data_IF_852067371142
#
_entry.id   IF_852067371142
#
_cell.length_a   1.000
_cell.length_b   1.000
_cell.length_c   1.000
_cell.angle_alpha   90.00
_cell.angle_beta   90.00
_cell.angle_gamma   90.00
#
_symmetry.space_group_name_H-M   'P 1'
#
loop_
_entity.id
_entity.type
_entity.pdbx_description
1 polymer ?
#
# COMPACT_ATOMS: atom_id res chain seq x y z
N UNK A 1 -23.50 -6.92 -39.75
CA UNK A 1 -22.56 -8.06 -38.95
C UNK A 1 -21.33 -8.16 -38.65
N UNK A 2 -19.97 -7.37 -39.92
CA UNK A 2 -19.15 -7.10 -39.52
C UNK A 2 -18.38 -5.83 -38.40
N UNK A 3 -19.58 -5.15 -38.40
CA UNK A 3 -19.55 -4.17 -36.90
C UNK A 3 -19.50 -4.44 -35.94
N UNK A 4 -20.79 -5.37 -35.63
CA UNK A 4 -20.70 -6.04 -34.58
C UNK A 4 -19.95 -6.83 -33.48
N UNK A 5 -19.46 -7.13 -34.74
CA UNK A 5 -18.22 -8.54 -34.28
C UNK A 5 -16.87 -7.25 -33.65
N UNK A 6 -16.54 -6.24 -33.94
CA UNK A 6 -15.48 -5.35 -34.19
C UNK A 6 -15.87 -4.81 -32.22
N UNK A 7 -17.03 -4.43 -32.13
CA UNK A 7 -17.45 -3.70 -31.30
C UNK A 7 -17.61 -4.61 -29.93
N UNK A 8 -17.90 -6.65 -30.40
CA UNK A 8 -17.65 -6.97 -29.70
C UNK A 8 -16.25 -6.82 -29.05
N UNK A 9 -15.28 -7.15 -30.00
CA UNK A 9 -13.88 -7.28 -29.81
C UNK A 9 -13.38 -6.13 -28.65
N UNK A 10 -13.67 -4.47 -29.04
CA UNK A 10 -13.08 -3.76 -28.42
C UNK A 10 -13.99 -3.83 -27.07
N UNK A 11 -15.01 -4.26 -26.87
CA UNK A 11 -15.52 -4.19 -25.64
C UNK A 11 -15.23 -5.07 -24.63
N UNK A 12 -14.65 -6.41 -25.08
CA UNK A 12 -13.56 -7.30 -24.33
C UNK A 12 -12.66 -6.66 -23.89
N UNK A 13 -11.82 -6.41 -24.81
CA UNK A 13 -10.44 -5.13 -24.86
C UNK A 13 -10.58 -4.34 -23.37
N UNK A 14 -11.92 -3.41 -23.66
CA UNK A 14 -11.90 -2.32 -22.86
C UNK A 14 -12.55 -2.98 -21.35
N UNK A 15 -12.99 -4.15 -21.06
CA UNK A 15 -13.58 -5.32 -19.94
C UNK A 15 -12.01 -5.82 -19.50
N UNK A 16 -10.83 -6.03 -20.26
CA UNK A 16 -10.23 -7.10 -19.80
C UNK A 16 -8.86 -5.50 -19.36
N UNK A 17 -8.86 -4.41 -20.08
CA UNK A 17 -8.05 -3.65 -19.17
C UNK A 17 -8.41 -2.90 -18.26
N UNK A 18 -9.79 -2.89 -17.92
CA UNK A 18 -10.48 -2.33 -17.04
C UNK A 18 -10.27 -3.60 -15.67
N UNK A 19 -10.04 -4.39 -15.61
CA UNK A 19 -10.11 -5.33 -14.85
C UNK A 19 -8.36 -5.88 -14.09
N UNK A 20 -7.51 -5.65 -15.66
CA UNK A 20 -5.87 -5.22 -14.95
C UNK A 20 -5.64 -4.26 -14.08
N UNK A 21 -6.64 -2.88 -14.41
CA UNK A 21 -6.61 -1.85 -13.35
C UNK A 21 -7.02 -2.42 -12.12
N UNK A 22 -8.20 -2.67 -12.15
CA UNK A 22 -8.67 -3.02 -10.63
C UNK A 22 -7.74 -3.99 -10.01
N UNK A 23 -6.87 -5.15 -10.66
CA UNK A 23 -6.33 -6.11 -9.94
C UNK A 23 -5.26 -5.34 -9.54
N UNK A 24 -4.74 -4.20 -10.02
CA UNK A 24 -3.65 -3.85 -9.12
C UNK A 24 -3.80 -2.87 -7.30
N UNK A 25 -5.02 -2.69 -6.88
CA UNK A 25 -5.27 -2.19 -5.82
C UNK A 25 -5.50 -3.05 -4.80
N UNK A 26 -4.84 -3.04 -3.72
CA UNK A 26 -4.81 -3.78 -2.74
C UNK A 26 -6.39 -3.61 -2.09
N UNK A 27 -6.97 -4.62 -0.83
CA UNK A 27 -7.93 -4.40 -0.04
C UNK A 27 -7.49 -4.08 1.42
N UNK A 28 -7.94 -2.90 1.74
CA UNK A 28 -7.82 -2.10 2.97
C UNK A 28 -8.09 -3.04 4.33
N UNK A 29 -9.18 -3.71 4.03
CA UNK A 29 -9.37 -4.24 5.05
C UNK A 29 -8.05 -5.71 5.49
N UNK A 30 -7.96 -6.14 4.48
CA UNK A 30 -6.55 -7.26 4.61
C UNK A 30 -5.35 -6.37 4.94
N UNK A 31 -5.61 -5.38 4.44
CA UNK A 31 -4.45 -4.53 4.85
C UNK A 31 -4.09 -4.24 6.30
N UNK A 32 -5.27 -4.11 7.45
CA UNK A 32 -5.05 -3.64 8.49
C UNK A 32 -5.09 -4.70 9.33
N UNK A 33 -5.21 -6.12 9.08
CA UNK A 33 -4.67 -7.34 9.35
C UNK A 33 -3.74 -7.27 9.83
N UNK A 34 -3.03 -7.20 8.84
CA UNK A 34 -1.32 -7.31 8.24
C UNK A 34 -0.74 -6.41 8.93
N UNK A 35 -1.06 -5.02 9.07
CA UNK A 35 -0.59 -4.40 9.65
C UNK A 35 -0.07 -4.37 10.93
N UNK A 36 -1.44 -5.13 11.73
CA UNK A 36 -1.64 -4.81 13.17
C UNK A 36 -0.95 -6.01 13.33
N UNK A 37 -0.80 -6.99 12.79
CA UNK A 37 -0.24 -7.96 13.04
C UNK A 37 1.72 -8.00 12.57
N UNK A 38 2.18 -6.77 11.66
CA UNK A 38 3.70 -7.14 11.77
C UNK A 38 4.08 -5.53 11.30
N UNK A 39 3.03 -4.17 10.99
CA UNK A 39 3.68 -3.03 11.41
C UNK A 39 4.11 -2.04 12.81
N UNK A 40 2.83 -2.17 13.34
CA UNK A 40 2.41 -1.64 14.74
C UNK A 40 3.55 -1.83 15.43
N UNK A 41 3.95 -2.44 15.93
CA UNK A 41 5.02 -2.44 16.72
C UNK A 41 5.93 -1.61 16.13
N UNK A 42 6.33 -0.94 15.20
CA UNK A 42 7.26 0.13 14.66
C UNK A 42 6.18 1.71 14.50
N UNK A 43 5.56 1.23 13.95
CA UNK A 43 4.70 2.43 13.19
C UNK A 43 3.58 2.75 14.13
N UNK A 44 3.39 2.26 15.23
CA UNK A 44 2.17 2.93 16.07
C UNK A 44 0.82 2.46 15.18
N UNK A 45 -0.12 2.17 15.81
CA UNK A 45 -1.72 1.96 15.79
C UNK A 45 -2.21 2.90 14.80
N UNK A 46 -1.73 3.75 14.50
CA UNK A 46 -2.36 4.72 13.43
C UNK A 46 -1.28 5.24 12.47
N UNK A 47 -0.03 4.62 12.53
CA UNK A 47 0.94 4.64 11.42
C UNK A 47 1.90 6.35 12.52
N UNK A 48 1.74 6.66 13.47
CA UNK A 48 2.02 7.68 14.01
C UNK A 48 3.77 7.66 14.09
N UNK A 49 4.20 6.51 14.39
CA UNK A 49 5.68 6.15 14.72
C UNK A 49 5.44 6.05 15.86
N UNK A 50 6.50 5.54 16.60
CA UNK A 50 7.06 5.19 18.25
C UNK A 50 8.24 5.74 18.89
N UNK A 51 8.14 7.07 19.82
CA UNK A 51 9.27 7.25 20.16
C UNK A 51 10.50 6.40 20.83
N UNK A 52 10.16 5.42 21.57
CA UNK A 52 11.15 4.20 21.75
C UNK A 52 11.61 3.52 20.57
N UNK A 53 10.88 3.50 19.46
CA UNK A 53 11.75 2.79 18.26
C UNK A 53 12.55 4.20 17.59
N UNK A 54 12.31 5.21 17.34
CA UNK A 54 13.42 6.05 16.96
C UNK A 54 14.23 6.06 17.64
N UNK A 55 14.11 6.32 19.17
CA UNK A 55 15.11 5.97 19.87
C UNK A 55 16.34 5.04 19.68
N UNK A 56 15.55 3.90 19.65
CA UNK A 56 16.38 2.90 19.47
C UNK A 56 17.06 2.65 18.25
N UNK A 57 16.66 3.04 17.16
CA UNK A 57 17.18 3.18 16.25
C UNK A 57 17.89 4.44 15.66
N UNK A 58 18.15 5.31 16.31
CA UNK A 58 18.61 6.98 16.25
C UNK A 58 17.88 7.75 15.30
N UNK A 59 16.20 7.07 14.87
CA UNK A 59 15.53 7.68 13.72
C UNK A 59 15.22 8.71 13.97
N UNK A 60 14.15 9.39 12.96
CA UNK A 60 12.97 10.01 12.96
C UNK A 60 12.18 9.54 12.05
N UNK A 61 11.26 8.82 12.91
CA UNK A 61 9.44 8.43 12.08
C UNK A 61 8.67 9.16 11.58
N UNK A 62 8.73 9.33 9.80
CA UNK A 62 7.26 9.85 9.70
C UNK A 62 6.23 9.44 9.32
N UNK A 63 5.53 10.07 10.42
CA UNK A 63 3.90 9.49 10.50
C UNK A 63 3.33 8.81 8.69
N UNK A 64 2.89 7.96 8.81
CA UNK A 64 2.72 7.03 7.42
C UNK A 64 1.46 8.19 6.97
N UNK A 65 0.40 9.00 7.44
CA UNK A 65 -0.63 9.87 7.05
C UNK A 65 0.44 11.23 6.26
N UNK A 66 1.67 11.37 6.85
CA UNK A 66 2.17 12.59 6.14
C UNK A 66 2.21 12.68 4.94
N UNK A 67 2.37 14.02 4.41
CA UNK A 67 2.66 14.38 2.68
C UNK A 67 3.75 13.91 2.10
N UNK A 68 4.22 13.67 2.86
CA UNK A 68 5.62 12.91 2.37
C UNK A 68 5.51 11.29 1.76
N UNK A 69 5.16 10.79 3.16
CA UNK A 69 4.42 9.14 2.53
C UNK A 69 3.31 9.59 1.36
N UNK A 70 2.48 9.62 1.82
CA UNK A 70 1.13 9.74 0.55
C UNK A 70 1.53 10.43 -0.63
N UNK A 71 2.45 11.05 -0.81
CA UNK A 71 2.51 11.61 -2.00
C UNK A 71 4.02 10.51 -3.05
N UNK A 72 4.02 9.59 -2.31
CA UNK A 72 5.09 8.08 -3.16
C UNK A 72 4.00 7.43 -3.66
N UNK A 73 4.02 6.76 -4.97
CA UNK A 73 3.37 5.71 -5.48
C UNK A 73 2.86 4.58 -4.97
N UNK A 74 2.35 3.99 -5.30
CA UNK A 74 1.71 2.57 -4.24
C UNK A 74 2.82 1.84 -4.52
N UNK A 75 3.36 1.97 -5.74
CA UNK A 75 4.70 0.74 -6.00
C UNK A 75 5.79 1.28 -5.28
N UNK A 76 6.04 2.30 -4.69
CA UNK A 76 7.63 2.82 -4.47
C UNK A 76 6.78 2.56 -2.75
N UNK A 77 6.11 2.97 -2.25
CA UNK A 77 5.85 2.24 -0.83
C UNK A 77 6.03 0.58 -0.44
N UNK A 78 4.84 -0.17 -1.34
CA UNK A 78 5.51 -1.47 -2.00
C UNK A 78 7.08 -1.93 -1.77
N UNK A 79 7.62 -1.57 -2.67
CA UNK A 79 8.97 -1.86 -3.12
C UNK A 79 9.84 -1.04 -1.35
N UNK A 80 9.27 -0.57 -0.64
CA UNK A 80 9.97 -0.25 0.57
C UNK A 80 10.05 -1.22 1.67
N UNK A 81 8.89 -2.13 1.70
CA UNK A 81 8.36 -2.50 2.58
C UNK A 81 8.90 -3.71 2.34
N UNK A 82 8.84 -4.26 0.59
CA UNK A 82 9.46 -5.65 0.44
C UNK A 82 10.75 -5.73 0.29
N UNK A 83 11.71 -5.13 0.25
CA UNK A 83 12.48 -4.50 0.30
C UNK A 83 13.69 -3.95 1.41
N UNK A 84 13.06 -3.34 2.10
CA UNK A 84 13.38 -2.35 3.36
C UNK A 84 13.78 -0.88 3.02
N UNK A 85 14.10 -0.24 4.17
CA UNK A 85 14.33 0.92 3.57
C UNK A 85 14.99 2.07 4.94
N UNK A 86 16.42 1.93 4.78
CA UNK A 86 17.27 2.92 5.45
C UNK A 86 16.80 1.41 6.49
N UNK A 87 16.82 2.09 8.37
CA UNK A 87 16.15 1.48 9.39
C UNK A 87 15.52 0.61 9.26
N UNK A 88 14.53 0.59 8.10
CA UNK A 88 13.65 -0.25 8.43
C UNK A 88 13.78 -1.67 7.73
N UNK A 89 13.73 -2.70 8.37
CA UNK A 89 14.14 -4.15 7.81
C UNK A 89 12.93 -4.70 6.69
N UNK A 90 13.61 -5.17 5.71
CA UNK A 90 12.52 -5.73 4.96
C UNK A 90 11.01 -6.82 5.40
N UNK A 91 10.19 -6.72 5.24
CA UNK A 91 9.05 -7.08 5.47
C UNK A 91 8.49 -8.38 4.66
N UNK A 92 8.40 -9.65 4.97
CA UNK A 92 8.23 -11.13 4.25
C UNK A 92 6.53 -11.08 4.30
N UNK A 93 6.27 -10.56 2.53
CA UNK A 93 4.81 -10.49 2.16
C UNK A 93 4.58 -10.68 0.72
N UNK A 94 3.57 -11.27 0.35
CA UNK A 94 3.32 -11.56 -0.92
C UNK A 94 3.19 -10.25 -1.38
N UNK A 95 3.14 -10.16 -2.85
CA UNK A 95 3.36 -8.86 -3.59
C UNK A 95 1.82 -8.42 -3.21
N UNK A 96 1.10 -9.34 -3.60
CA UNK A 96 -0.61 -9.39 -3.00
C UNK A 96 -0.63 -8.53 -1.66
N UNK A 97 -0.03 -8.81 -0.85
CA UNK A 97 -0.39 -8.55 0.98
C UNK A 97 0.16 -7.09 0.90
N UNK A 98 1.56 -6.74 0.51
CA UNK A 98 2.04 -5.64 0.47
C UNK A 98 0.99 -4.90 -0.01
N UNK A 99 0.52 -4.87 -1.67
CA UNK A 99 -0.41 -4.17 -2.05
C UNK A 99 -1.55 -4.05 -1.33
N UNK A 100 -1.94 -4.99 -0.05
CA UNK A 100 -2.77 -4.97 0.75
C UNK A 100 -2.84 -4.15 1.66
N UNK A 101 -1.28 -3.74 2.31
CA UNK A 101 -1.06 -3.32 3.63
C UNK A 101 -0.93 -1.54 2.83
N UNK A 102 -0.65 -1.29 1.78
CA UNK A 102 -0.67 -0.10 0.74
C UNK A 102 -1.51 0.40 0.79
N UNK A 103 -3.29 -0.15 0.81
CA UNK A 103 -4.22 0.37 0.38
C UNK A 103 -5.10 0.73 1.95
N UNK A 104 -4.37 0.21 3.03
CA UNK A 104 -4.45 0.79 4.40
C UNK A 104 -3.87 1.70 4.52
N UNK A 105 -2.76 1.96 4.65
CA UNK A 105 -1.80 2.82 4.47
C UNK A 105 -2.63 4.40 4.27
N UNK A 106 -3.32 4.09 3.12
CA UNK A 106 -3.89 5.06 2.50
C UNK A 106 -4.87 5.75 3.50
N UNK A 107 -5.23 4.88 3.96
CA UNK A 107 -6.61 5.19 4.77
C UNK A 107 -6.57 6.17 6.19
N UNK A 108 -5.13 5.64 6.43
CA UNK A 108 -4.93 6.74 7.85
C UNK A 108 -4.18 8.18 7.39
N UNK A 109 -3.97 8.78 6.12
CA UNK A 109 -4.31 10.16 5.85
C UNK A 109 -5.55 10.34 5.77
N UNK A 110 -6.83 9.94 5.43
CA UNK A 110 -8.18 10.48 5.61
C UNK A 110 -8.42 10.38 7.72
N UNK A 111 -8.04 9.59 8.19
CA UNK A 111 -8.18 9.86 9.70
C UNK A 111 -7.28 10.81 10.32
N UNK A 112 -6.35 11.88 9.77
CA UNK A 112 -5.91 12.86 10.58
C UNK A 112 -6.69 14.35 10.83
N UNK A 113 -7.64 14.00 9.80
CA UNK A 113 -8.92 15.41 9.86
C UNK A 113 -9.49 15.13 10.98
#
# INVERSE_FOLDING_TARGET
MKLSLKLALVLVLVICVSLLFAAGKGDAKKGKEIFTAKCVQCHGEKGEGRPAIEKMFSVKMRPLSSKEVQSKTDEQLQKEVLDGNGKMKPVKLAQAEAADVIAYTRTLAAEKK
#
